data_IF_299763191987
#
_entry.id   IF_299763191987
#
_cell.length_a   1.000
_cell.length_b   1.000
_cell.length_c   1.000
_cell.angle_alpha   90.00
_cell.angle_beta   90.00
_cell.angle_gamma   90.00
#
_symmetry.space_group_name_H-M   'P 1'
#
loop_
_entity.id
_entity.type
_entity.pdbx_description
1 polymer ?
#
# COMPACT_ATOMS: atom_id res chain seq x y z
N UNK A 1 -27.61 -14.68 -3.29
CA UNK A 1 -26.43 -14.89 -2.73
C UNK A 1 -25.37 -15.27 -4.32
N UNK A 2 -25.69 -15.53 -5.12
CA UNK A 2 -24.88 -15.50 -6.13
C UNK A 2 -24.68 -14.59 -7.00
N UNK A 3 -25.94 -13.48 -6.96
CA UNK A 3 -25.14 -12.36 -8.18
C UNK A 3 -24.29 -11.45 -7.18
N UNK A 4 -23.72 -11.60 -6.03
CA UNK A 4 -23.06 -10.74 -5.71
C UNK A 4 -21.81 -11.24 -5.73
N UNK A 5 -21.51 -12.64 -5.71
CA UNK A 5 -20.50 -13.36 -6.34
C UNK A 5 -20.05 -12.97 -7.65
N UNK A 6 -20.88 -13.24 -8.14
CA UNK A 6 -20.55 -12.58 -9.92
C UNK A 6 -20.39 -11.06 -10.07
N UNK A 7 -20.64 -9.91 -9.84
CA UNK A 7 -20.83 -8.90 -9.47
C UNK A 7 -19.21 -8.23 -8.72
N UNK A 8 -18.51 -8.91 -7.57
CA UNK A 8 -17.42 -9.36 -7.41
C UNK A 8 -16.20 -9.53 -8.27
N UNK A 9 -16.65 -10.71 -9.13
CA UNK A 9 -15.57 -11.15 -10.37
C UNK A 9 -15.51 -9.70 -11.33
N UNK A 10 -16.79 -9.42 -11.44
CA UNK A 10 -16.99 -8.56 -12.18
C UNK A 10 -16.40 -6.94 -12.32
N UNK A 11 -16.36 -6.71 -11.22
CA UNK A 11 -15.67 -5.17 -10.45
C UNK A 11 -14.21 -5.48 -10.62
N UNK A 12 -13.68 -7.12 -10.13
CA UNK A 12 -12.09 -7.26 -10.32
C UNK A 12 -11.47 -7.21 -12.01
N UNK A 13 -12.54 -7.75 -13.03
CA UNK A 13 -12.35 -7.66 -14.17
C UNK A 13 -12.30 -6.11 -14.47
N UNK A 14 -13.14 -5.36 -14.48
CA UNK A 14 -13.09 -3.91 -14.45
C UNK A 14 -11.89 -2.99 -13.84
N UNK A 15 -11.39 -3.54 -13.15
CA UNK A 15 -10.60 -2.66 -12.14
C UNK A 15 -9.14 -2.94 -12.75
N UNK A 16 -8.93 -4.00 -13.31
CA UNK A 16 -7.91 -4.72 -14.05
C UNK A 16 -7.38 -3.82 -15.39
N UNK A 17 -8.64 -3.34 -16.35
CA UNK A 17 -8.69 -2.76 -17.18
C UNK A 17 -8.65 -1.43 -16.90
N UNK A 18 -9.19 -1.23 -15.74
CA UNK A 18 -8.64 0.64 -15.47
C UNK A 18 -7.47 0.50 -15.32
N UNK A 19 -6.89 0.10 -14.35
CA UNK A 19 -5.07 -0.43 -13.97
C UNK A 19 -4.68 -0.75 -15.35
N UNK A 20 -4.81 -1.32 -16.52
CA UNK A 20 -3.63 -1.25 -17.55
C UNK A 20 -3.87 -0.06 -17.95
N UNK A 21 -5.47 0.80 -18.10
CA UNK A 21 -5.30 2.13 -18.64
C UNK A 21 -4.76 3.44 -17.72
N UNK A 22 -4.28 2.62 -16.56
CA UNK A 22 -3.27 3.49 -15.86
C UNK A 22 -4.45 4.64 -14.85
N UNK A 23 -5.97 3.99 -14.93
CA UNK A 23 -6.44 4.63 -14.24
C UNK A 23 -6.62 4.33 -12.18
N UNK A 24 -5.94 4.23 -12.33
CA UNK A 24 -5.54 3.52 -10.70
C UNK A 24 -6.37 4.25 -9.90
N UNK A 25 -7.25 4.95 -9.60
CA UNK A 25 -7.96 5.91 -8.91
C UNK A 25 -9.40 5.34 -9.15
N UNK A 26 -9.92 4.69 -10.37
CA UNK A 26 -10.64 4.49 -10.73
C UNK A 26 -11.11 2.72 -10.15
N UNK A 27 -10.05 2.40 -10.35
CA UNK A 27 -9.59 0.58 -10.41
C UNK A 27 -10.09 0.79 -8.58
N UNK A 28 -9.16 1.50 -8.05
CA UNK A 28 -9.49 1.62 -6.43
C UNK A 28 -10.22 1.92 -5.73
N UNK A 29 -11.60 3.15 -6.54
CA UNK A 29 -13.17 3.41 -5.74
C UNK A 29 -14.02 2.01 -6.04
N UNK A 30 -13.35 1.43 -7.23
CA UNK A 30 -14.47 0.59 -7.60
C UNK A 30 -14.18 -0.60 -7.01
N UNK A 31 -13.39 -1.17 -6.50
CA UNK A 31 -12.91 -2.43 -5.68
C UNK A 31 -13.20 -2.37 -4.20
N UNK A 32 -13.21 -0.35 -3.89
CA UNK A 32 -13.60 -0.07 -2.51
C UNK A 32 -14.84 -0.45 -1.98
N UNK A 33 -16.00 -0.12 -2.97
CA UNK A 33 -17.23 0.05 -3.07
C UNK A 33 -17.48 -1.17 -2.92
N UNK A 34 -17.54 -2.07 -4.28
CA UNK A 34 -17.42 -3.22 -3.64
C UNK A 34 -16.98 -4.15 -2.28
N UNK A 35 -16.05 -3.66 -1.92
CA UNK A 35 -15.36 -4.23 -0.72
C UNK A 35 -16.48 -3.80 0.38
N UNK A 36 -16.23 -2.76 0.63
CA UNK A 36 -17.44 -2.43 1.43
C UNK A 36 -18.68 -2.89 1.27
N UNK A 37 -19.46 -3.14 0.41
CA UNK A 37 -21.03 -3.87 0.30
C UNK A 37 -21.13 -5.07 0.39
N UNK A 38 -19.53 -6.14 0.09
CA UNK A 38 -19.74 -7.59 0.28
C UNK A 38 -19.08 -7.18 2.09
N UNK A 39 -18.75 -6.71 2.89
CA UNK A 39 -18.83 -6.65 4.56
C UNK A 39 -20.03 -5.99 4.64
N UNK A 40 -20.71 -5.19 4.53
CA UNK A 40 -21.77 -4.82 4.91
C UNK A 40 -23.10 -6.04 4.93
N UNK A 41 -22.51 -6.51 3.56
CA UNK A 41 -23.57 -7.95 3.72
C UNK A 41 -23.23 -9.02 4.50
N UNK A 42 -22.53 -9.23 5.15
CA UNK A 42 -21.35 -10.56 5.66
C UNK A 42 -21.25 -11.43 4.74
N UNK A 43 -20.68 -11.13 3.80
CA UNK A 43 -20.00 -11.80 2.46
C UNK A 43 -18.65 -11.46 2.18
N UNK A 44 -18.18 -13.28 2.28
CA UNK A 44 -16.55 -12.59 1.99
C UNK A 44 -16.21 -12.64 1.42
N UNK A 45 -15.46 -11.31 1.29
CA UNK A 45 -14.61 -10.70 0.24
C UNK A 45 -13.85 -11.74 -0.49
N UNK A 46 -13.69 -11.68 -1.79
CA UNK A 46 -12.60 -12.65 -2.65
C UNK A 46 -11.13 -11.88 -1.91
N UNK A 47 -10.15 -13.19 -1.91
CA UNK A 47 -8.66 -12.72 -1.50
C UNK A 47 -7.91 -11.59 -2.71
N UNK A 48 -8.60 -12.11 -4.02
CA UNK A 48 -7.79 -11.30 -5.22
C UNK A 48 -8.61 -9.72 -5.33
N UNK A 49 -9.78 -9.85 -4.62
CA UNK A 49 -10.38 -8.28 -4.87
C UNK A 49 -9.46 -7.62 -3.22
N UNK A 50 -9.19 -8.28 -2.34
CA UNK A 50 -8.66 -7.51 -1.39
C UNK A 50 -7.27 -7.06 -1.68
N UNK A 51 -6.08 -8.10 -2.39
CA UNK A 51 -4.73 -7.88 -2.77
C UNK A 51 -4.83 -6.53 -3.65
N UNK A 52 -5.73 -6.93 -4.52
CA UNK A 52 -6.16 -5.64 -5.64
C UNK A 52 -5.95 -4.34 -5.22
N UNK A 53 -6.98 -3.82 -4.16
CA UNK A 53 -7.40 -3.03 -3.33
C UNK A 53 -6.29 -2.66 -2.68
N UNK A 54 -5.61 -3.40 -1.68
CA UNK A 54 -4.16 -3.25 -0.81
C UNK A 54 -3.22 -2.72 -1.78
N UNK A 55 -2.76 -3.30 -3.04
CA UNK A 55 -1.65 -2.68 -3.55
C UNK A 55 -1.86 -1.30 -4.48
N UNK A 56 -3.62 -1.37 -5.21
CA UNK A 56 -3.91 0.24 -5.35
C UNK A 56 -3.77 0.94 -4.58
N UNK A 57 -4.76 0.58 -3.02
CA UNK A 57 -4.52 1.28 -2.01
C UNK A 57 -2.22 2.00 -1.81
N UNK A 58 -1.68 0.93 -1.46
CA UNK A 58 -0.73 1.69 -1.71
C UNK A 58 0.08 2.48 -2.44
N UNK A 59 0.03 2.54 -3.61
CA UNK A 59 -0.28 3.09 -4.50
C UNK A 59 -0.45 4.73 -4.20
N UNK A 60 -1.87 4.25 -4.22
CA UNK A 60 -2.27 6.02 -4.33
C UNK A 60 -2.23 7.12 -2.63
N UNK A 61 -1.54 6.32 -1.79
CA UNK A 61 -0.93 6.89 -0.67
C UNK A 61 0.02 7.37 -0.60
N UNK A 62 1.12 7.12 -1.54
CA UNK A 62 2.32 7.05 -1.47
C UNK A 62 2.73 8.90 -1.80
N UNK A 63 1.84 9.53 -2.47
CA UNK A 63 1.52 11.18 -2.63
C UNK A 63 1.38 11.80 -1.59
N UNK A 64 0.96 11.26 -0.14
CA UNK A 64 0.30 11.68 0.90
C UNK A 64 1.19 11.88 2.03
N UNK A 65 2.67 10.42 1.50
CA UNK A 65 2.91 10.23 2.86
C UNK A 65 4.08 11.36 1.98
N UNK A 66 4.58 10.77 1.14
CA UNK A 66 5.39 11.86 0.64
C UNK A 66 5.73 13.47 1.16
N UNK A 67 3.96 13.99 0.66
CA UNK A 67 3.90 15.46 1.55
C UNK A 67 4.20 15.50 2.89
N UNK A 68 3.96 14.87 3.67
CA UNK A 68 4.11 14.72 5.01
C UNK A 68 5.17 14.55 5.27
N UNK A 69 6.46 14.15 4.89
CA UNK A 69 7.78 13.83 4.67
C UNK A 69 7.86 12.19 5.38
N UNK A 70 7.16 11.45 5.32
CA UNK A 70 6.70 10.16 6.15
C UNK A 70 7.93 9.57 4.97
N UNK A 71 8.77 9.59 4.66
CA UNK A 71 9.98 9.07 3.05
C UNK A 71 9.90 7.73 3.81
N UNK A 72 10.25 7.24 5.02
CA UNK A 72 10.16 5.44 5.21
C UNK A 72 9.01 4.81 4.95
N UNK A 73 8.05 5.36 5.48
CA UNK A 73 6.69 4.73 4.95
C UNK A 73 5.96 4.71 3.62
N UNK A 74 6.69 5.86 2.80
CA UNK A 74 6.09 5.95 1.18
C UNK A 74 6.91 4.94 0.39
N UNK A 75 8.02 4.81 1.23
CA UNK A 75 9.28 3.86 0.48
C UNK A 75 8.78 2.49 0.73
N UNK A 76 8.42 2.25 1.88
CA UNK A 76 8.30 0.56 1.67
C UNK A 76 6.65 0.79 1.29
N UNK A 77 5.83 1.40 1.06
CA UNK A 77 4.66 1.09 -0.03
C UNK A 77 5.38 1.02 -1.04
N UNK A 78 6.23 1.66 -1.67
CA UNK A 78 6.52 2.01 -2.92
C UNK A 78 7.53 0.38 -3.63
N UNK A 79 8.17 -0.02 -2.47
CA UNK A 79 8.38 -1.32 -2.91
C UNK A 79 7.41 -2.43 -2.78
N UNK A 80 6.55 -2.62 -1.85
CA UNK A 80 5.49 -3.36 -2.23
C UNK A 80 4.66 -2.84 -3.72
N UNK A 81 4.76 -2.01 -4.44
CA UNK A 81 3.75 -1.67 -5.36
C UNK A 81 4.98 -1.88 -6.96
N UNK A 82 6.40 -1.29 -6.37
CA UNK A 82 7.15 -2.15 -7.16
C UNK A 82 7.90 -3.81 -7.67
N UNK A 83 7.19 -4.49 -6.00
CA UNK A 83 7.40 -5.75 -6.38
C UNK A 83 6.57 -6.58 -7.22
N UNK A 84 5.59 -5.59 -7.03
CA UNK A 84 3.90 -6.26 -8.26
C UNK A 84 3.79 -4.48 -9.38
N UNK A 85 5.23 -4.68 -9.84
CA UNK A 85 4.73 -3.59 -11.21
C UNK A 85 4.08 -4.15 -12.24
N UNK A 86 4.04 -5.36 -12.41
CA UNK A 86 3.00 -5.73 -13.80
C UNK A 86 1.59 -5.44 -13.50
N UNK A 87 1.05 -5.02 -12.29
CA UNK A 87 -0.35 -4.65 -11.98
C UNK A 87 -0.29 -3.18 -12.48
N UNK A 88 1.00 -2.64 -12.81
CA UNK A 88 1.12 -0.49 -13.10
C UNK A 88 1.49 -1.07 -13.99
N UNK A 89 1.28 -1.27 -15.28
CA UNK A 89 1.94 -1.26 -16.34
C UNK A 89 2.40 0.33 -17.03
N UNK A 90 1.58 0.99 -17.05
CA UNK A 90 1.04 2.36 -17.49
C UNK A 90 2.32 3.51 -16.29
N UNK A 91 2.54 2.99 -15.83
CA UNK A 91 3.13 3.56 -14.75
C UNK A 91 4.36 3.31 -14.37
N UNK A 92 4.95 2.42 -14.69
CA UNK A 92 6.06 1.56 -14.68
C UNK A 92 7.59 2.52 -14.16
N UNK A 93 7.29 3.75 -14.34
CA UNK A 93 8.90 4.20 -15.05
C UNK A 93 8.36 5.43 -13.84
N UNK A 94 7.16 5.66 -13.51
CA UNK A 94 6.95 7.04 -12.66
C UNK A 94 6.59 6.32 -10.88
N UNK A 95 6.48 5.25 -11.18
CA UNK A 95 6.63 4.00 -9.95
C UNK A 95 8.08 3.97 -9.73
N UNK A 96 9.08 3.64 -10.61
CA UNK A 96 10.22 3.09 -10.12
C UNK A 96 11.14 4.20 -10.01
N UNK A 97 10.81 5.38 -10.64
CA UNK A 97 11.66 6.67 -10.19
C UNK A 97 11.19 7.07 -8.58
N UNK A 98 9.89 6.93 -8.60
CA UNK A 98 9.75 7.39 -6.99
C UNK A 98 10.32 6.44 -6.05
N UNK A 99 10.29 5.46 -6.19
CA UNK A 99 10.89 4.23 -5.74
C UNK A 99 12.49 4.65 -5.10
N UNK A 100 13.20 4.96 -6.42
CA UNK A 100 14.58 5.27 -5.85
C UNK A 100 14.86 6.62 -5.14
N UNK A 101 13.94 7.35 -5.67
CA UNK A 101 14.18 8.62 -4.73
C UNK A 101 13.99 9.03 -3.26
N UNK A 102 12.79 8.32 -3.18
CA UNK A 102 12.40 8.24 -1.22
C UNK A 102 13.14 6.86 -1.34
N UNK A 103 13.28 5.38 -1.58
CA UNK A 103 13.91 4.74 -0.78
C UNK A 103 15.73 5.59 -0.80
N UNK A 104 15.88 6.30 -1.59
CA UNK A 104 17.60 7.13 -1.17
C UNK A 104 17.62 7.84 -0.27
N UNK A 105 16.20 8.95 0.00
CA UNK A 105 15.92 9.78 1.05
C UNK A 105 15.58 8.83 2.36
N UNK A 106 15.10 8.03 2.79
CA UNK A 106 14.89 6.75 3.38
C UNK A 106 15.94 6.00 3.89
N UNK A 107 17.49 6.34 2.63
CA UNK A 107 18.67 4.99 3.83
C UNK A 107 18.29 3.77 3.03
N UNK A 108 17.23 3.50 2.34
CA UNK A 108 17.38 2.00 1.66
C UNK A 108 17.88 2.25 0.55
N UNK A 109 19.43 2.17 0.66
CA UNK A 109 20.75 2.20 -0.59
C UNK A 109 20.31 1.28 -1.60
N UNK A 110 19.80 -0.31 -0.73
CA UNK A 110 19.82 -1.63 -2.03
C UNK A 110 18.34 -1.41 -2.19
N UNK A 111 17.78 -1.08 -2.04
CA UNK A 111 16.67 -0.76 -2.96
C UNK A 111 16.51 -0.05 -3.78
N UNK A 112 17.19 1.56 -3.31
CA UNK A 112 17.40 2.44 -4.46
C UNK A 112 18.79 1.70 -5.65
N UNK A 113 18.84 1.44 -5.28
CA UNK A 113 19.77 0.56 -5.93
C UNK A 113 19.39 0.32 -6.89
N UNK A 114 18.39 -0.87 -6.77
CA UNK A 114 17.64 -2.46 -7.73
C UNK A 114 16.90 -1.52 -8.45
N UNK A 115 15.94 -0.53 -8.21
CA UNK A 115 15.13 0.18 -8.74
C UNK A 115 15.96 1.01 -9.91
N UNK A 116 16.83 1.79 -9.36
CA UNK A 116 17.67 2.31 -10.16
C UNK A 116 18.22 1.38 -11.52
N UNK A 117 18.89 0.59 -11.24
CA UNK A 117 19.06 -0.41 -12.10
C UNK A 117 18.27 -1.05 -13.26
N UNK A 118 17.14 -0.98 -12.84
CA UNK A 118 16.23 -1.83 -13.12
C UNK A 118 15.38 -0.57 -14.64
N UNK A 119 15.64 1.11 -13.91
CA UNK A 119 15.18 1.82 -14.94
C UNK A 119 16.23 2.25 -15.71
N UNK A 120 17.41 1.74 -16.12
CA UNK A 120 18.31 2.38 -16.53
C UNK A 120 18.54 1.08 -17.64
N UNK A 121 17.99 0.21 -17.41
CA UNK A 121 17.66 -1.20 -18.88
C UNK A 121 16.94 0.09 -20.15
N UNK A 122 17.34 -0.77 -20.89
CA UNK A 122 17.53 -0.14 -22.40
C UNK A 122 15.24 -0.13 -22.52
N UNK A 123 14.45 -0.48 -22.21
CA UNK A 123 13.16 -0.59 -22.69
C UNK A 123 12.45 0.85 -22.09
N UNK A 124 13.18 1.09 -20.79
CA UNK A 124 13.07 2.03 -19.68
C UNK A 124 13.53 3.48 -19.55
N UNK A 125 15.12 3.15 -20.07
CA UNK A 125 16.16 4.42 -19.90
C UNK A 125 15.86 5.81 -20.55
N UNK A 126 14.79 5.77 -22.02
CA UNK A 126 14.77 6.62 -22.81
C UNK A 126 13.68 7.51 -22.43
N UNK A 127 12.64 6.61 -21.50
CA UNK A 127 11.72 7.08 -20.66
C UNK A 127 11.40 7.79 -19.29
N UNK A 128 12.60 7.91 -19.25
CA UNK A 128 12.86 8.49 -17.83
C UNK A 128 13.34 10.22 -17.85
N UNK A 129 12.80 10.95 -17.25
CA UNK A 129 12.93 12.34 -17.40
C UNK A 129 14.38 13.07 -17.13
N UNK A 130 15.16 13.83 -18.48
CA UNK A 130 15.77 14.48 -17.89
C UNK A 130 16.60 14.73 -16.52
N UNK A 131 15.71 15.14 -16.02
CA UNK A 131 15.76 15.85 -14.38
C UNK A 131 16.36 15.07 -13.57
N UNK A 132 15.85 13.53 -13.81
CA UNK A 132 16.03 12.63 -12.68
C UNK A 132 17.20 11.71 -13.08
N UNK A 133 17.29 11.86 -14.43
CA UNK A 133 18.37 10.23 -14.67
C UNK A 133 19.57 10.46 -14.45
N UNK A 134 20.20 11.60 -14.35
CA UNK A 134 21.71 11.67 -14.25
C UNK A 134 21.74 11.61 -12.39
N UNK A 135 20.80 12.14 -11.53
CA UNK A 135 20.80 11.26 -10.44
C UNK A 135 20.86 10.17 -10.14
N UNK A 136 19.97 9.06 -11.03
CA UNK A 136 19.57 7.40 -10.76
C UNK A 136 21.20 7.05 -11.66
N UNK A 137 21.57 7.35 -12.25
CA UNK A 137 22.60 7.15 -13.07
C UNK A 137 24.27 7.17 -12.18
N UNK A 138 24.22 8.44 -11.40
CA UNK A 138 25.66 8.26 -10.42
C UNK A 138 24.59 7.31 -8.92
N UNK A 139 23.48 6.79 -8.64
CA UNK A 139 23.12 5.87 -7.66
C UNK A 139 23.93 4.49 -8.25
N UNK A 140 23.89 4.02 -9.49
CA UNK A 140 24.01 3.17 -10.00
C UNK A 140 25.62 2.93 -10.52
N UNK A 141 26.15 4.11 -10.69
CA UNK A 141 27.57 4.21 -10.92
C UNK A 141 28.38 3.71 -9.51
N UNK A 142 27.61 4.44 -8.63
CA UNK A 142 28.39 4.18 -7.02
C UNK A 142 28.58 3.08 -6.22
N UNK A 143 27.51 2.22 -7.04
CA UNK A 143 27.13 0.51 -6.42
C UNK A 143 27.06 0.67 -4.99
N UNK A 144 26.37 1.89 -4.46
CA UNK A 144 26.19 1.59 -3.17
C UNK A 144 25.32 0.14 -2.79
N UNK A 145 25.55 -0.79 -1.96
CA UNK A 145 24.43 -1.84 -2.00
C UNK A 145 24.31 -2.47 -0.17
N UNK A 146 24.92 -1.33 0.30
CA UNK A 146 24.29 -1.55 1.78
C UNK A 146 23.22 -1.88 2.38
N UNK A 147 23.61 -3.13 3.04
CA UNK A 147 21.95 -3.54 3.28
C UNK A 147 21.02 -2.54 3.70
N UNK A 148 19.82 -2.99 3.07
CA UNK A 148 18.11 -1.79 4.00
C UNK A 148 18.05 -2.23 5.29
N UNK A 149 17.96 -1.02 6.04
CA UNK A 149 17.48 -1.47 7.36
C UNK A 149 16.19 -2.42 7.19
N UNK A 150 15.97 -3.03 8.16
CA UNK A 150 15.06 -4.10 8.77
C UNK A 150 13.97 -3.02 8.48
N UNK A 151 12.44 -3.44 8.25
CA UNK A 151 11.40 -3.10 8.74
C UNK A 151 10.79 -2.96 10.35
N UNK A 152 10.37 -2.15 11.05
CA UNK A 152 10.31 -2.28 12.03
C UNK A 152 9.06 -2.89 12.20
N UNK A 153 9.35 -3.70 13.75
CA UNK A 153 8.27 -4.90 14.05
C UNK A 153 7.52 -4.45 15.27
N UNK A 154 5.72 -4.62 14.65
CA UNK A 154 5.04 -4.82 15.70
C UNK A 154 4.33 -5.72 16.03
N UNK A 155 3.16 -6.02 16.97
CA UNK A 155 2.69 -7.29 17.29
C UNK A 155 1.48 -6.97 16.48
N UNK A 156 1.79 -8.36 16.34
CA UNK A 156 0.29 -9.27 15.02
C UNK A 156 -0.62 -9.49 16.30
N UNK A 157 -2.02 -8.63 15.55
CA UNK A 157 -3.24 -8.48 16.66
C UNK A 157 -4.15 -9.68 16.75
N UNK A 158 -3.48 -10.84 15.88
CA UNK A 158 -4.24 -11.98 16.08
C UNK A 158 -3.44 -12.64 17.31
N UNK A 159 -2.38 -12.72 17.11
CA UNK A 159 -1.16 -13.64 18.18
C UNK A 159 -0.30 -13.05 18.76
N UNK A 160 0.25 -11.80 18.85
CA UNK A 160 1.20 -10.67 19.64
C UNK A 160 2.43 -11.23 18.89
N UNK A 161 2.76 -12.19 17.84
CA UNK A 161 3.89 -12.55 17.69
C UNK A 161 4.56 -10.71 16.59
N UNK A 162 5.82 -10.50 16.96
CA UNK A 162 6.51 -9.37 16.06
C UNK A 162 6.92 -9.60 14.44
N UNK A 163 5.57 -9.15 13.94
CA UNK A 163 5.77 -8.93 12.58
C UNK A 163 6.35 -7.28 11.97
N UNK A 164 6.79 -7.48 10.60
CA UNK A 164 6.86 -5.95 10.30
C UNK A 164 6.35 -5.32 9.89
N UNK A 165 5.99 -3.74 9.94
CA UNK A 165 5.17 -3.19 9.86
C UNK A 165 4.18 -2.77 8.22
N UNK A 166 5.11 -3.31 7.59
CA UNK A 166 4.76 -3.04 6.15
C UNK A 166 4.33 -4.36 5.55
N UNK A 167 4.64 -5.56 6.45
CA UNK A 167 3.84 -7.01 5.94
C UNK A 167 2.53 -6.92 6.15
N UNK A 168 1.79 -7.20 5.81
CA UNK A 168 0.34 -7.53 5.63
C UNK A 168 -0.01 -8.90 6.10
N UNK A 169 0.91 -10.15 6.12
CA UNK A 169 0.73 -11.86 6.06
C UNK A 169 1.25 -11.61 8.27
N UNK A 170 1.02 -12.06 8.58
CA UNK A 170 1.92 -12.98 9.51
C UNK A 170 2.18 -14.43 9.27
N UNK A 171 4.19 -13.90 9.68
CA UNK A 171 5.30 -15.30 9.58
C UNK A 171 4.68 -16.26 10.19
N UNK A 172 3.87 -16.14 11.47
CA UNK A 172 3.44 -17.10 12.85
C UNK A 172 2.17 -17.90 12.52
N UNK A 173 1.16 -16.51 12.13
CA UNK A 173 -0.25 -17.13 12.05
C UNK A 173 -0.32 -17.68 11.04
N UNK A 174 -0.19 -16.66 10.08
CA UNK A 174 -0.02 -16.76 8.40
C UNK A 174 -1.41 -15.82 7.92
N UNK A 175 -2.12 -15.39 9.41
CA UNK A 175 -3.30 -14.33 9.19
C UNK A 175 -2.86 -13.25 8.18
N UNK A 176 -3.63 -13.06 7.25
CA UNK A 176 -3.63 -11.45 6.58
C UNK A 176 -4.32 -10.72 7.72
N UNK A 177 -3.67 -9.83 8.15
CA UNK A 177 -3.61 -8.64 8.75
C UNK A 177 -4.37 -7.58 8.32
N UNK A 178 -5.28 -6.65 8.51
CA UNK A 178 -5.89 -5.85 7.91
C UNK A 178 -4.56 -4.28 7.64
N UNK A 179 -5.13 -3.62 6.93
CA UNK A 179 -3.86 -2.47 7.27
C UNK A 179 -4.29 -0.89 7.59
N UNK A 180 -3.19 -0.19 7.67
CA UNK A 180 -4.34 1.21 8.28
C UNK A 180 -4.67 1.92 6.85
N UNK A 181 -5.39 2.95 6.44
CA UNK A 181 -6.04 3.38 5.24
C UNK A 181 -4.83 4.98 5.18
N UNK A 182 -4.23 4.77 6.17
CA UNK A 182 -3.37 6.16 6.35
C UNK A 182 -2.36 6.25 5.55
N UNK A 183 -1.53 4.74 6.30
CA UNK A 183 0.15 4.44 6.36
C UNK A 183 0.10 3.64 5.31
N UNK A 184 -0.62 2.45 5.35
CA UNK A 184 -0.40 1.22 4.39
C UNK A 184 0.10 -0.08 5.51
N UNK A 185 0.29 0.60 6.62
CA UNK A 185 1.01 -0.75 7.16
C UNK A 185 -0.11 -1.41 7.84
N UNK A 186 0.30 -2.68 8.68
CA UNK A 186 -0.52 -3.85 8.81
C UNK A 186 -1.23 -3.30 10.55
N UNK A 187 -2.16 -3.02 10.64
CA UNK A 187 -3.06 -2.45 11.97
C UNK A 187 -2.26 -3.34 13.56
N UNK A 188 -2.64 -2.85 14.58
CA UNK A 188 -2.03 -3.01 15.79
C UNK A 188 -3.03 -2.44 16.92
N UNK A 189 -3.33 -3.33 17.90
CA UNK A 189 -4.44 -3.49 18.33
C UNK A 189 -4.14 -2.51 19.77
N UNK A 190 -3.25 -1.34 19.96
CA UNK A 190 -2.80 -0.39 20.78
C UNK A 190 -3.25 1.29 20.42
N UNK A 191 -3.16 1.09 19.11
CA UNK A 191 -3.86 2.37 17.78
C UNK A 191 -4.84 1.95 17.20
N UNK A 192 -5.48 1.02 17.37
CA UNK A 192 -6.24 0.79 16.21
C UNK A 192 -7.65 1.62 16.05
N UNK A 193 -8.12 2.02 15.32
CA UNK A 193 -9.13 3.09 14.69
C UNK A 193 -9.80 2.10 13.37
N UNK A 194 -10.92 2.33 13.58
CA UNK A 194 -11.93 2.83 12.31
C UNK A 194 -12.46 3.88 11.79
N UNK A 195 -12.35 4.26 10.41
CA UNK A 195 -12.59 5.47 9.64
C UNK A 195 -14.11 5.88 9.95
N UNK A 196 -14.74 7.39 10.29
CA UNK A 196 -15.87 7.39 10.69
C UNK A 196 -16.83 7.33 9.53
N UNK A 197 -15.74 7.59 8.29
CA UNK A 197 -17.03 7.90 7.27
C UNK A 197 -16.96 6.33 6.23
N UNK A 198 -16.34 5.53 6.68
CA UNK A 198 -16.10 4.38 5.31
C UNK A 198 -15.35 3.28 5.89
N UNK A 199 -15.78 3.24 7.64
CA UNK A 199 -15.88 2.31 8.63
C UNK A 199 -14.13 1.28 8.01
N UNK A 200 -13.52 1.22 7.42
CA UNK A 200 -11.89 1.47 7.09
C UNK A 200 -11.06 1.48 8.42
N UNK A 201 -10.50 0.20 8.37
CA UNK A 201 -9.37 -0.07 9.55
C UNK A 201 -7.97 1.33 9.17
N UNK A 202 -7.41 1.66 10.27
CA UNK A 202 -6.70 2.82 10.21
C UNK A 202 -6.25 3.01 11.86
N UNK A 203 -4.87 3.98 12.16
CA UNK A 203 -4.62 3.97 13.32
C UNK A 203 -5.16 5.27 13.70
N UNK A 204 -5.57 5.07 15.32
CA UNK A 204 -6.12 6.29 16.01
C UNK A 204 -5.44 7.71 15.54
N UNK A 205 -4.04 7.53 15.89
CA UNK A 205 -3.26 8.44 16.13
C UNK A 205 -2.74 9.50 14.53
N UNK A 206 -3.33 8.35 13.96
CA UNK A 206 -3.12 9.12 12.31
C UNK A 206 -4.60 9.51 12.03
N UNK A 207 -5.62 9.17 12.77
CA UNK A 207 -7.00 9.88 12.16
C UNK A 207 -7.34 11.41 13.14
N UNK A 208 -6.21 11.42 14.04
CA UNK A 208 -5.94 12.19 14.65
C UNK A 208 -5.38 13.82 14.34
N UNK A 209 -4.63 13.79 12.97
CA UNK A 209 -3.46 14.22 12.52
C UNK A 209 -4.63 15.10 11.18
N UNK A 210 -5.70 13.96 10.93
CA UNK A 210 -6.85 14.47 10.11
C UNK A 210 -7.66 15.17 10.92
N UNK A 211 -7.88 15.24 11.35
CA UNK A 211 -8.92 15.94 12.72
C UNK A 211 -8.85 17.74 12.54
N UNK A 212 -8.82 18.26 11.53
CA UNK A 212 -9.19 19.53 11.43
C UNK A 212 -10.77 19.81 10.45
N UNK A 213 -11.70 18.43 10.16
CA UNK A 213 -12.48 18.63 9.59
C UNK A 213 -13.37 17.75 10.08
N UNK A 214 -14.15 18.17 11.07
CA UNK A 214 -15.70 17.33 11.49
C UNK A 214 -15.64 15.91 12.27
N UNK A 215 -16.31 16.47 13.58
CA UNK A 215 -17.07 15.91 14.60
C UNK A 215 -16.67 14.40 14.96
N UNK A 216 -16.35 13.95 16.20
CA UNK A 216 -16.65 13.48 17.50
C UNK A 216 -17.61 11.89 17.18
N UNK A 217 -16.72 11.13 18.09
CA UNK A 217 -17.21 9.96 18.60
C UNK A 217 -17.44 8.19 17.36
N UNK A 218 -16.65 7.68 17.87
CA UNK A 218 -16.92 5.93 19.05
C UNK A 218 -15.47 5.36 18.73
N UNK A 219 -15.02 5.40 19.85
CA UNK A 219 -13.55 4.47 20.01
C UNK A 219 -14.86 2.70 20.05
N UNK A 220 -15.15 2.24 19.23
CA UNK A 220 -15.28 0.64 18.97
C UNK A 220 -14.30 -0.08 19.51
N UNK A 221 -13.93 -0.24 20.66
CA UNK A 221 -13.63 -1.62 21.58
C UNK A 221 -13.71 -3.09 20.58
N UNK A 222 -13.06 -3.31 19.58
CA UNK A 222 -13.33 -4.94 19.33
C UNK A 222 -12.98 -5.98 19.93
N UNK A 223 -13.74 -6.23 21.18
CA UNK A 223 -14.11 -7.32 22.38
C UNK A 223 -15.11 -8.16 21.47
N UNK A 224 -15.61 -8.27 20.30
CA UNK A 224 -16.36 -9.75 19.94
C UNK A 224 -16.75 -9.44 18.77
N UNK A 225 -17.36 -8.87 17.77
CA UNK A 225 -17.68 -8.87 16.69
C UNK A 225 -16.95 -8.70 15.29
N UNK A 226 -15.67 -8.94 15.60
CA UNK A 226 -15.37 -9.59 13.88
C UNK A 226 -14.51 -11.17 14.48
N UNK A 227 -15.85 -11.77 13.78
CA UNK A 227 -15.11 -13.44 13.80
C UNK A 227 -14.45 -13.15 12.67
N UNK A 228 -13.16 -13.19 12.85
CA UNK A 228 -11.90 -13.71 12.02
C UNK A 228 -12.30 -15.30 11.97
#
# INVERSE_FOLDING_TARGET
MQMNREAAKTAIIIAREEQARGCYRIAHQLLFGMHQELTQKGIKVPSEMENNLMLLHSYLIVKGLVKRGEHMKASRMLIRVANNISRFPAHVVPILTSAVIECSKAGLKSSAFNYAAQLLKPENRKKVDEKYRKRIEAIVRKSDRTADEDDKKSACPYCNNLTEESELVCNSCKNLIPYCIVTGRHIISEDFALCPSCNFPGYFSEFKRYTDFLVVSFVYFIRHEYRL
#
